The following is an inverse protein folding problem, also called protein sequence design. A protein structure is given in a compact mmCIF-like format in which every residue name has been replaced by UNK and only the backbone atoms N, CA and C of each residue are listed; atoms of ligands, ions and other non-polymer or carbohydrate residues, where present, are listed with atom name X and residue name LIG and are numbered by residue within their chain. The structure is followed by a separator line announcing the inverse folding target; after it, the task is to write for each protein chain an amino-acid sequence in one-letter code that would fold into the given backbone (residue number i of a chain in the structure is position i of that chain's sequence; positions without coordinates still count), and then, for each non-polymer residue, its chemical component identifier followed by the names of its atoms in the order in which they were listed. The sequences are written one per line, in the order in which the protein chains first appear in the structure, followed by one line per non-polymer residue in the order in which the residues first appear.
data_IF_905335719462
#
_entry.id   IF_905335719462
#
_cell.length_a   1.000
_cell.length_b   1.000
_cell.length_c   1.000
_cell.angle_alpha   90.00
_cell.angle_beta   90.00
_cell.angle_gamma   90.00
#
_symmetry.space_group_name_H-M   'P 1'
#
loop_
_entity.id
_entity.type
_entity.pdbx_description
1 polymer ?
#
# COMPACT_ATOMS: atom_id res chain seq x y z
N UNK A 1 -12.05 -5.75 2.95
CA UNK A 1 -10.76 -5.58 3.88
C UNK A 1 -10.11 -4.26 3.57
N UNK A 2 -9.03 -4.29 4.29
CA UNK A 2 -7.86 -3.08 3.53
C UNK A 2 -6.58 -3.93 3.57
N UNK A 3 -6.01 -3.22 2.68
CA UNK A 3 -4.21 -3.27 2.81
C UNK A 3 -3.71 -1.93 2.95
N UNK A 4 -2.86 -2.31 3.01
CA UNK A 4 -1.97 -0.40 3.59
C UNK A 4 -0.03 -0.98 2.80
N UNK A 5 0.12 0.42 1.93
CA UNK A 5 1.37 -0.19 1.22
C UNK A 5 2.00 1.50 1.87
N UNK A 6 2.97 0.87 1.67
CA UNK A 6 4.20 2.37 1.72
C UNK A 6 4.71 2.28 -0.38
N UNK A 7 5.35 3.34 -0.68
CA UNK A 7 5.78 4.33 -2.02
C UNK A 7 7.00 4.74 -1.61
N UNK A 8 8.14 3.82 -0.58
CA UNK A 8 9.45 4.81 -0.57
C UNK A 8 10.25 5.78 -1.11
N UNK A 9 10.29 5.41 -2.88
CA UNK A 9 10.47 6.80 -3.57
C UNK A 9 9.77 7.76 -3.92
N UNK A 10 8.52 7.50 -3.48
CA UNK A 10 7.59 8.99 -3.70
C UNK A 10 7.25 9.65 -2.30
N UNK A 11 7.66 8.91 -1.40
CA UNK A 11 7.21 9.06 -0.03
C UNK A 11 6.27 9.80 0.52
N UNK A 12 5.29 7.97 -0.49
CA UNK A 12 3.71 8.36 -0.43
C UNK A 12 3.05 6.79 0.35
N UNK A 13 1.98 7.28 0.62
CA UNK A 13 1.62 5.72 1.47
C UNK A 13 -0.03 5.24 0.25
N UNK A 14 -0.04 4.56 0.74
CA UNK A 14 -1.43 4.14 -0.28
C UNK A 14 -2.43 2.96 0.57
N UNK A 15 -3.65 3.42 0.92
CA UNK A 15 -4.68 2.92 1.33
C UNK A 15 -5.95 2.24 0.37
N UNK A 16 -5.49 0.85 0.08
CA UNK A 16 -6.75 0.38 -0.95
C UNK A 16 -7.79 -0.38 -0.18
N UNK A 17 -8.54 -0.05 -0.90
CA UNK A 17 -10.33 -1.02 -0.33
C UNK A 17 -9.98 -2.95 -1.33
N UNK A 18 -10.16 -3.67 -0.54
CA UNK A 18 -10.07 -4.71 -1.47
C UNK A 18 -10.98 -5.93 -0.72
N UNK A 19 -11.63 -6.86 -1.79
CA UNK A 19 -12.40 -7.41 -1.52
C UNK A 19 -11.38 -9.43 -1.24
N UNK A 20 -12.67 -10.37 -1.37
CA UNK A 20 -11.62 -11.50 -0.27
C UNK A 20 -10.48 -11.90 -1.43
N UNK A 21 -10.97 -11.63 -3.04
CA UNK A 21 -10.08 -12.42 -3.85
C UNK A 21 -8.84 -11.31 -4.13
N UNK A 22 -8.97 -9.77 -3.73
CA UNK A 22 -7.90 -9.03 -3.68
C UNK A 22 -6.88 -9.04 -2.49
N UNK A 23 -7.73 -9.76 -1.63
CA UNK A 23 -7.14 -10.04 -0.41
C UNK A 23 -5.50 -11.60 -0.39
N UNK A 24 -5.72 -11.68 -1.67
CA UNK A 24 -4.54 -13.18 -2.20
C UNK A 24 -3.96 -12.97 -2.99
N UNK A 25 -3.86 -11.06 -3.83
CA UNK A 25 -3.24 -10.94 -4.88
C UNK A 25 -1.76 -10.65 -4.28
N UNK A 26 -0.89 -11.16 -4.82
CA UNK A 26 0.47 -10.65 -4.72
C UNK A 26 0.20 -9.11 -5.02
N UNK A 27 1.60 -8.85 -4.62
CA UNK A 27 2.10 -6.97 -4.33
C UNK A 27 1.62 -6.68 -6.18
N UNK A 28 3.19 -7.75 -6.62
CA UNK A 28 2.82 -6.78 -8.32
C UNK A 28 1.63 -7.18 -8.78
N UNK A 29 0.80 -8.25 -8.70
CA UNK A 29 -0.85 -8.00 -9.03
C UNK A 29 -1.19 -6.82 -9.01
N UNK A 30 -1.24 -6.41 -7.57
CA UNK A 30 -1.81 -4.82 -6.96
C UNK A 30 -1.19 -3.84 -7.62
N UNK A 31 0.27 -4.06 -7.96
CA UNK A 31 0.69 -3.01 -8.39
C UNK A 31 -0.18 -2.93 -10.33
N UNK A 32 0.14 -4.10 -10.84
CA UNK A 32 -0.43 -4.21 -12.48
C UNK A 32 -2.21 -3.49 -12.28
N UNK A 33 -2.50 -3.92 -11.24
CA UNK A 33 -4.13 -3.52 -11.06
C UNK A 33 -4.24 -2.15 -10.63
N UNK A 34 -3.51 -1.27 -10.19
CA UNK A 34 -3.20 0.27 -9.63
C UNK A 34 -2.52 0.82 -10.56
N UNK A 35 -1.83 0.46 -11.59
CA UNK A 35 -0.92 1.00 -12.25
C UNK A 35 0.27 1.52 -11.55
N UNK A 36 0.72 1.58 -10.35
CA UNK A 36 2.08 1.95 -9.25
C UNK A 36 2.85 1.00 -9.17
N UNK A 37 3.98 1.45 -9.22
CA UNK A 37 4.84 0.58 -9.02
C UNK A 37 5.87 0.98 -7.58
N UNK A 38 7.01 -0.35 -7.17
CA UNK A 38 7.68 -0.29 -6.11
C UNK A 38 6.52 0.25 -4.58
N UNK A 39 5.48 -1.14 -4.15
CA UNK A 39 4.34 -0.83 -3.34
C UNK A 39 5.40 -1.77 -2.37
N UNK A 40 5.38 -1.50 -1.40
CA UNK A 40 6.06 -2.52 -0.08
C UNK A 40 4.80 -2.27 0.59
N UNK A 41 3.95 -3.35 0.66
CA UNK A 41 2.85 -4.04 1.72
C UNK A 41 3.71 -3.49 3.20
N UNK A 42 2.63 -2.85 3.76
CA UNK A 42 3.12 -2.55 5.48
C UNK A 42 1.47 -3.18 6.31
N UNK A 43 1.83 -3.18 7.72
CA UNK A 43 0.43 -3.25 8.51
C UNK A 43 -0.07 -1.88 9.15
N UNK A 44 -0.67 -1.72 9.67
CA UNK A 44 -1.41 -0.71 9.48
C UNK A 44 -1.08 0.57 10.46
N UNK A 45 0.00 -0.14 11.71
CA UNK A 45 0.69 0.52 12.44
C UNK A 45 1.99 1.40 11.88
N UNK A 46 2.62 0.94 11.09
CA UNK A 46 3.33 0.85 10.38
C UNK A 46 3.09 2.22 9.14
N UNK A 47 1.86 1.88 8.21
CA UNK A 47 1.40 3.04 7.50
C UNK A 47 0.91 3.79 8.47
N UNK A 48 0.52 3.71 10.03
CA UNK A 48 -0.07 5.12 10.46
C UNK A 48 1.23 6.09 10.78
N UNK A 49 2.72 5.20 10.98
CA UNK A 49 3.99 6.14 11.13
C UNK A 49 4.02 6.68 9.79
N UNK A 50 4.29 6.13 9.03
CA UNK A 50 4.91 6.61 7.65
C UNK A 50 4.22 8.05 6.90
N UNK A 51 2.36 7.79 7.26
CA UNK A 51 1.75 8.50 6.80
C UNK A 51 2.15 9.88 7.32
N UNK A 52 2.19 9.90 8.87
CA UNK A 52 2.64 10.72 9.73
C UNK A 52 4.07 11.39 9.16
N UNK A 53 5.27 10.94 8.67
CA UNK A 53 6.50 11.23 8.38
C UNK A 53 6.22 11.68 7.12
N UNK A 54 5.35 11.19 6.00
CA UNK A 54 5.40 11.63 5.18
C UNK A 54 4.73 13.07 4.84
N UNK A 55 3.32 13.28 5.66
CA UNK A 55 2.66 13.81 5.30
C UNK A 55 3.19 15.47 6.94
N UNK A 56 4.40 15.23 7.00
CA UNK A 56 4.76 16.02 7.71
C UNK A 56 6.02 17.09 6.78
#
# INVERSE_FOLDING_TARGET
MKRYFDIPGERLTLQIGVNAVGMKYTVEQIEKATGVTGLREVDRKEYNKLSKEYGA
#
